data_IF_802727722361
#
_entry.id   IF_802727722361
#
_cell.length_a   1.000
_cell.length_b   1.000
_cell.length_c   1.000
_cell.angle_alpha   90.00
_cell.angle_beta   90.00
_cell.angle_gamma   90.00
#
_symmetry.space_group_name_H-M   'P 1'
#
loop_
_entity.id
_entity.type
_entity.pdbx_description
1 polymer ?
#
# COMPACT_ATOMS: atom_id res chain seq x y z
N UNK A 1 1.38 -77.77 -33.97
CA UNK A 1 1.92 -77.23 -34.66
C UNK A 1 1.77 -75.66 -34.59
N UNK A 2 2.71 -74.67 -34.81
CA UNK A 2 3.09 -73.55 -34.17
C UNK A 2 2.87 -72.57 -35.64
N UNK A 3 2.32 -70.83 -35.25
CA UNK A 3 2.18 -70.23 -36.17
C UNK A 3 2.85 -69.39 -35.96
N UNK A 4 3.60 -68.51 -36.42
CA UNK A 4 5.01 -67.55 -36.17
C UNK A 4 4.28 -66.44 -36.41
N UNK A 5 5.09 -65.53 -35.56
CA UNK A 5 4.44 -63.70 -34.81
C UNK A 5 4.95 -63.17 -36.02
N UNK A 6 3.83 -62.07 -36.61
CA UNK A 6 3.98 -60.87 -37.49
C UNK A 6 4.92 -59.83 -36.73
N UNK A 7 5.92 -59.64 -37.12
CA UNK A 7 6.87 -58.23 -36.80
C UNK A 7 6.21 -57.12 -37.36
N UNK A 8 5.96 -55.99 -36.59
CA UNK A 8 5.49 -54.81 -37.16
C UNK A 8 6.67 -54.12 -36.42
N UNK A 9 7.07 -53.00 -37.41
CA UNK A 9 8.45 -52.32 -37.53
C UNK A 9 7.51 -50.80 -36.81
N UNK A 10 7.96 -49.97 -35.98
CA UNK A 10 7.34 -48.41 -35.35
C UNK A 10 8.13 -47.75 -36.24
N UNK A 11 6.94 -46.60 -36.56
CA UNK A 11 7.18 -45.80 -37.48
C UNK A 11 7.79 -44.29 -36.42
N UNK A 12 8.95 -44.21 -36.86
CA UNK A 12 9.71 -42.95 -36.43
C UNK A 12 8.74 -41.49 -36.76
N UNK A 13 8.03 -41.04 -35.66
CA UNK A 13 7.97 -39.40 -35.77
C UNK A 13 8.72 -38.48 -35.41
N UNK A 14 9.72 -37.78 -36.03
CA UNK A 14 10.65 -36.87 -35.90
C UNK A 14 9.35 -35.76 -35.62
N UNK A 15 9.52 -35.31 -34.33
CA UNK A 15 8.72 -34.17 -33.79
C UNK A 15 9.96 -33.23 -33.83
N UNK A 16 9.54 -31.95 -34.37
CA UNK A 16 9.91 -30.69 -34.17
C UNK A 16 9.52 -29.82 -33.15
N UNK A 17 10.61 -30.01 -32.19
CA UNK A 17 10.79 -29.46 -30.86
C UNK A 17 10.64 -27.80 -31.58
N UNK A 18 9.81 -26.50 -31.25
CA UNK A 18 9.47 -25.43 -31.83
C UNK A 18 10.41 -24.75 -30.47
N UNK A 19 11.65 -24.45 -30.24
CA UNK A 19 11.91 -23.58 -29.34
C UNK A 19 11.24 -22.06 -29.28
N UNK A 20 11.04 -21.95 -28.44
CA UNK A 20 10.05 -20.96 -27.79
C UNK A 20 11.47 -19.84 -27.29
N UNK A 21 11.42 -19.27 -27.95
CA UNK A 21 12.99 -17.99 -27.40
C UNK A 21 12.04 -17.05 -26.46
N UNK A 22 12.10 -17.23 -24.80
CA UNK A 22 11.81 -16.61 -24.08
C UNK A 22 12.90 -15.38 -24.19
N UNK A 23 12.32 -14.01 -24.02
CA UNK A 23 12.65 -13.08 -24.24
C UNK A 23 13.77 -12.78 -23.08
N UNK A 24 14.54 -11.89 -23.45
CA UNK A 24 15.45 -11.89 -22.18
C UNK A 24 14.59 -10.58 -21.11
N UNK A 25 15.24 -10.62 -20.04
CA UNK A 25 14.76 -9.97 -18.83
C UNK A 25 15.36 -8.16 -20.10
N UNK A 26 14.55 -7.37 -20.43
CA UNK A 26 14.91 -5.70 -20.11
C UNK A 26 16.21 -5.61 -19.29
N UNK A 27 17.53 -5.03 -19.70
CA UNK A 27 18.38 -4.31 -18.89
C UNK A 27 18.02 -3.71 -18.04
N UNK A 28 18.80 -3.14 -16.97
CA UNK A 28 18.38 -2.41 -15.84
C UNK A 28 18.34 -1.19 -16.15
N UNK A 29 17.23 -0.68 -16.59
CA UNK A 29 17.21 1.09 -16.85
C UNK A 29 17.70 2.00 -15.39
N UNK A 30 18.52 2.52 -15.64
CA UNK A 30 19.16 3.48 -14.87
C UNK A 30 18.37 3.88 -13.91
N UNK A 31 18.21 4.04 -12.09
CA UNK A 31 17.29 4.21 -11.32
C UNK A 31 17.59 5.61 -11.15
N UNK A 32 19.14 6.22 -10.99
CA UNK A 32 19.65 7.72 -11.05
C UNK A 32 18.69 8.17 -12.61
N UNK A 33 18.20 7.92 -13.81
CA UNK A 33 17.36 8.70 -14.77
C UNK A 33 15.30 8.86 -14.67
N UNK A 34 15.50 8.13 -14.01
CA UNK A 34 13.91 7.64 -13.29
C UNK A 34 13.56 8.64 -11.97
N UNK A 35 14.63 8.96 -11.14
CA UNK A 35 14.23 9.67 -10.35
C UNK A 35 14.89 11.50 -10.75
N UNK A 36 16.05 11.81 -11.82
CA UNK A 36 15.70 12.67 -12.41
C UNK A 36 14.46 13.09 -13.17
N UNK A 37 13.62 12.46 -14.01
CA UNK A 37 12.45 12.79 -14.36
C UNK A 37 11.47 13.43 -13.44
N UNK A 38 11.62 12.93 -11.56
CA UNK A 38 10.56 13.37 -10.76
C UNK A 38 11.07 14.84 -10.08
N UNK A 39 12.48 15.12 -10.18
CA UNK A 39 13.30 16.16 -9.79
C UNK A 39 13.05 17.69 -10.78
N UNK A 40 12.62 17.72 -11.92
CA UNK A 40 12.20 18.86 -12.81
C UNK A 40 10.90 19.14 -12.64
N UNK A 41 10.68 19.84 -11.11
CA UNK A 41 9.13 20.85 -11.58
C UNK A 41 9.56 22.42 -11.96
N UNK A 42 9.30 22.18 -13.47
CA UNK A 42 9.59 23.41 -14.18
C UNK A 42 9.05 24.44 -13.44
N UNK A 43 9.83 25.60 -13.33
CA UNK A 43 9.43 26.99 -12.31
C UNK A 43 8.45 27.55 -12.08
N UNK A 44 8.48 27.87 -13.83
CA UNK A 44 7.29 28.39 -14.65
C UNK A 44 5.35 28.38 -14.48
N UNK A 45 5.09 26.36 -14.21
CA UNK A 45 4.18 26.28 -13.97
C UNK A 45 3.67 26.54 -13.04
N UNK A 46 3.09 27.94 -13.04
CA UNK A 46 1.60 28.81 -12.19
C UNK A 46 0.81 27.54 -12.13
N UNK A 47 0.48 27.34 -10.61
CA UNK A 47 -0.16 26.18 -10.13
C UNK A 47 -1.60 26.76 -10.91
N UNK A 48 -1.61 27.05 -12.07
CA UNK A 48 -3.58 27.15 -11.90
C UNK A 48 -4.55 26.08 -11.42
N UNK A 49 -5.16 26.85 -10.34
CA UNK A 49 -5.97 25.37 -9.72
C UNK A 49 -6.87 24.77 -11.16
N UNK A 50 -7.08 23.78 -10.85
CA UNK A 50 -7.50 22.67 -11.56
C UNK A 50 -8.98 22.01 -10.74
N UNK A 51 -9.74 21.87 -11.29
CA UNK A 51 -11.04 21.36 -10.80
C UNK A 51 -11.01 20.56 -9.85
N UNK A 52 -9.63 19.56 -10.07
CA UNK A 52 -9.45 18.22 -9.69
C UNK A 52 -8.36 18.35 -8.31
N UNK A 53 -8.06 19.67 -7.99
CA UNK A 53 -7.20 19.87 -6.81
C UNK A 53 -8.46 19.89 -5.30
N UNK A 54 -9.66 20.07 -5.41
CA UNK A 54 -10.43 19.80 -4.37
C UNK A 54 -10.01 21.12 -3.33
N UNK A 55 -9.58 21.92 -4.21
CA UNK A 55 -8.63 22.99 -2.93
C UNK A 55 -10.04 23.68 -2.31
N UNK A 56 -11.50 23.60 -2.51
CA UNK A 56 -12.06 24.38 -1.48
C UNK A 56 -12.89 23.92 -0.75
N UNK A 57 -12.14 22.53 -0.43
CA UNK A 57 -12.51 21.32 0.65
C UNK A 57 -11.62 21.31 1.96
N UNK A 58 -11.43 21.40 3.10
CA UNK A 58 -10.20 21.14 3.98
C UNK A 58 -9.92 19.83 3.72
N UNK A 59 -10.90 18.54 4.19
CA UNK A 59 -10.69 17.11 3.51
C UNK A 59 -10.88 16.64 2.26
N UNK A 60 -10.17 16.45 1.82
CA UNK A 60 -9.60 15.69 0.26
C UNK A 60 -9.11 14.32 -0.18
N UNK A 61 -10.04 13.72 -0.47
CA UNK A 61 -9.38 12.55 -1.01
C UNK A 61 -9.61 12.02 -2.72
N UNK A 62 -8.32 11.34 -2.80
CA UNK A 62 -8.33 11.20 -4.21
C UNK A 62 -7.08 9.83 -4.23
N UNK A 63 -7.16 9.18 -5.10
CA UNK A 63 -6.54 7.81 -5.23
C UNK A 63 -4.84 7.52 -5.84
N UNK A 64 -3.97 7.25 -5.18
CA UNK A 64 -2.65 6.99 -5.03
C UNK A 64 -1.73 7.92 -5.53
N UNK A 65 -0.55 7.79 -6.17
CA UNK A 65 1.16 9.05 -6.42
C UNK A 65 0.22 10.03 -7.17
N UNK A 66 -1.17 9.49 -8.19
CA UNK A 66 -1.73 10.60 -9.23
C UNK A 66 -2.47 11.13 -8.02
N UNK A 67 -2.98 10.95 -7.27
CA UNK A 67 -3.96 12.09 -6.41
C UNK A 67 -3.35 13.01 -5.46
N UNK A 68 -1.80 12.57 -5.15
CA UNK A 68 -0.88 13.33 -4.39
C UNK A 68 -0.89 14.58 -5.16
N UNK A 69 -0.71 14.46 -6.32
CA UNK A 69 0.34 15.52 -7.31
C UNK A 69 -1.12 15.97 -7.95
N UNK A 70 -2.60 15.71 -7.61
CA UNK A 70 -3.38 16.14 -8.53
C UNK A 70 -4.24 17.05 -6.99
N UNK A 71 -4.34 16.83 -5.70
CA UNK A 71 -4.67 17.70 -5.08
C UNK A 71 -3.85 18.61 -4.83
N UNK A 72 -4.86 19.50 -4.14
CA UNK A 72 -3.94 21.22 -3.61
C UNK A 72 -3.18 20.68 -2.54
N UNK A 73 -1.91 21.55 -2.45
CA UNK A 73 -1.09 21.58 -0.79
C UNK A 73 -1.49 20.97 0.51
N UNK A 74 -1.31 20.30 1.42
CA UNK A 74 -2.34 20.14 2.51
C UNK A 74 -1.31 20.58 3.74
N UNK A 75 -1.58 20.12 4.23
CA UNK A 75 -0.95 20.13 6.25
C UNK A 75 -0.65 18.62 6.67
N UNK A 76 -1.51 18.05 5.96
CA UNK A 76 -1.26 16.86 6.36
C UNK A 76 -1.33 15.66 5.16
N UNK A 77 -0.68 14.36 5.03
CA UNK A 77 -1.49 13.50 4.39
C UNK A 77 -1.40 12.33 4.85
N UNK A 78 -2.29 11.25 4.60
CA UNK A 78 -2.91 10.09 5.22
C UNK A 78 -2.95 9.17 4.20
N UNK A 79 -1.63 8.27 3.95
CA UNK A 79 -1.95 7.01 3.51
C UNK A 79 -2.65 6.14 3.64
N UNK A 80 -3.63 5.35 2.83
CA UNK A 80 -4.39 4.46 3.20
C UNK A 80 -4.16 3.25 2.27
N UNK A 81 -3.71 1.59 2.97
CA UNK A 81 -3.47 0.43 2.55
C UNK A 81 -3.86 -0.30 3.29
N UNK A 82 -5.08 -0.83 3.35
CA UNK A 82 -5.81 -1.82 4.54
C UNK A 82 -5.08 -3.03 4.09
N UNK A 83 -4.42 -3.87 3.28
CA UNK A 83 -4.57 -5.31 2.64
C UNK A 83 -3.38 -5.13 1.45
N UNK A 84 -2.07 -4.63 2.25
CA UNK A 84 -1.83 -4.76 3.93
C UNK A 84 -0.55 -3.77 4.43
N UNK A 85 -0.47 -2.97 3.66
CA UNK A 85 1.18 -2.27 4.11
C UNK A 85 0.45 -1.25 5.35
N UNK A 86 -0.32 -0.17 5.53
CA UNK A 86 -0.52 0.49 6.44
C UNK A 86 -1.40 -0.56 7.76
N UNK A 87 -2.07 -1.06 7.75
CA UNK A 87 -2.18 -2.07 8.51
C UNK A 87 -1.01 -3.15 9.23
N UNK A 88 -0.31 -3.27 8.99
CA UNK A 88 1.50 -4.36 8.82
C UNK A 88 1.93 -2.79 9.79
N UNK A 89 2.12 -1.60 9.40
CA UNK A 89 2.78 -0.30 10.08
C UNK A 89 2.18 -0.10 11.31
N UNK A 90 0.48 0.21 11.25
CA UNK A 90 0.16 0.13 12.49
C UNK A 90 0.42 -0.51 13.81
N UNK A 91 0.24 -2.06 13.46
CA UNK A 91 0.60 -2.98 14.58
C UNK A 91 1.78 -2.84 14.57
N UNK A 92 2.53 -3.16 13.83
CA UNK A 92 4.31 -3.29 14.23
C UNK A 92 4.83 -1.94 14.43
N UNK A 93 4.29 -0.49 14.42
CA UNK A 93 5.02 0.75 15.27
C UNK A 93 4.23 0.80 16.58
N UNK A 94 3.19 0.48 16.82
CA UNK A 94 2.27 -0.11 18.09
C UNK A 94 3.34 -0.80 19.07
N UNK A 95 4.20 -1.54 18.80
CA UNK A 95 4.58 -2.63 19.13
C UNK A 95 6.59 -1.28 19.62
N UNK A 96 6.63 -0.55 18.93
CA UNK A 96 7.65 0.40 19.55
C UNK A 96 8.74 0.11 18.12
N UNK A 97 7.88 -0.57 16.76
CA UNK A 97 9.24 -0.98 15.71
C UNK A 97 9.45 0.27 14.87
N UNK A 98 10.18 0.11 14.06
CA UNK A 98 10.57 1.61 13.04
C UNK A 98 10.06 0.57 11.82
N UNK A 99 9.18 1.42 11.00
CA UNK A 99 9.27 0.41 9.58
C UNK A 99 9.54 1.56 8.46
N UNK A 100 10.35 1.15 7.72
CA UNK A 100 10.94 1.58 6.34
C UNK A 100 10.21 1.40 5.40
N UNK A 101 9.59 1.89 4.53
CA UNK A 101 8.58 2.03 3.53
C UNK A 101 9.40 2.22 2.54
N UNK A 102 9.67 1.24 1.58
CA UNK A 102 10.07 0.38 0.40
C UNK A 102 9.31 -0.17 -0.77
N UNK A 103 9.89 0.96 -2.06
CA UNK A 103 8.99 0.57 -3.43
C UNK A 103 8.85 -0.87 -4.23
N UNK A 104 10.07 -1.34 -4.18
CA UNK A 104 10.36 -2.77 -4.89
C UNK A 104 11.12 -3.88 -3.81
N UNK A 105 10.33 -4.50 -4.27
CA UNK A 105 10.41 -6.17 -3.93
C UNK A 105 11.51 -6.85 -4.70
N UNK A 106 12.89 -6.17 -5.01
CA UNK A 106 13.91 -6.88 -5.65
C UNK A 106 15.03 -6.83 -4.86
N UNK A 107 16.39 -7.31 -5.55
CA UNK A 107 17.27 -6.84 -4.65
C UNK A 107 17.90 -5.96 -3.91
N UNK A 108 17.60 -4.77 -4.76
CA UNK A 108 18.05 -3.61 -3.83
C UNK A 108 17.47 -3.55 -2.48
N UNK A 109 16.62 -3.96 -2.68
CA UNK A 109 15.79 -4.05 -1.05
C UNK A 109 17.07 -4.71 0.04
N UNK A 110 17.65 -5.61 -0.60
CA UNK A 110 18.15 -6.39 0.25
C UNK A 110 19.65 -5.59 1.14
N UNK A 111 19.37 -4.61 0.03
CA UNK A 111 21.27 -3.46 0.18
C UNK A 111 20.77 -2.72 0.87
N UNK A 112 19.28 -1.88 0.54
CA UNK A 112 18.35 -0.88 1.44
C UNK A 112 18.39 -1.24 2.77
N UNK A 113 17.93 -2.50 3.24
CA UNK A 113 17.72 -3.09 4.54
C UNK A 113 19.32 -3.56 5.14
N UNK A 114 20.35 -3.71 4.58
CA UNK A 114 21.34 -3.59 4.98
C UNK A 114 22.30 -2.05 5.62
N UNK A 115 22.50 -1.43 4.74
CA UNK A 115 22.46 -0.12 4.53
C UNK A 115 22.02 0.73 5.90
N UNK A 116 20.20 0.19 6.65
CA UNK A 116 19.78 0.78 7.22
C UNK A 116 19.79 0.21 8.81
N UNK A 117 20.40 -1.01 8.71
CA UNK A 117 20.55 -1.95 9.76
C UNK A 117 19.43 -2.17 10.60
N UNK A 118 18.35 -2.75 9.22
CA UNK A 118 17.24 -3.00 9.09
C UNK A 118 17.07 -4.20 8.48
N UNK A 119 16.21 -5.48 9.20
CA UNK A 119 15.41 -6.87 8.48
C UNK A 119 13.96 -6.36 7.62
N UNK A 120 14.64 -7.13 6.55
CA UNK A 120 13.41 -7.01 5.17
C UNK A 120 12.37 -8.06 5.78
N UNK A 121 11.54 -7.47 5.52
CA UNK A 121 10.31 -8.03 4.97
C UNK A 121 10.35 -8.71 3.80
N UNK A 122 10.12 -10.17 3.72
CA UNK A 122 9.71 -10.90 2.60
C UNK A 122 8.60 -11.36 1.92
N UNK A 123 8.21 -12.11 0.89
CA UNK A 123 6.91 -12.64 0.72
C UNK A 123 6.66 -13.47 1.48
N UNK A 124 5.63 -13.55 1.63
CA UNK A 124 4.25 -14.18 3.26
C UNK A 124 4.64 -15.74 2.81
N UNK A 125 5.24 -16.43 4.31
CA UNK A 125 5.93 -17.86 4.26
C UNK A 125 7.55 -18.17 3.72
N UNK A 126 8.23 -16.96 3.57
CA UNK A 126 9.62 -16.68 3.05
C UNK A 126 10.59 -16.33 4.29
N UNK A 127 9.46 -15.64 4.99
CA UNK A 127 10.88 -15.11 5.98
C UNK A 127 9.62 -14.68 7.57
N UNK A 128 10.08 -14.31 8.61
CA UNK A 128 9.49 -13.69 10.20
C UNK A 128 9.07 -12.47 9.14
N UNK A 129 8.92 -11.52 8.86
CA UNK A 129 8.30 -10.28 8.48
C UNK A 129 8.11 -10.18 6.87
N UNK A 130 6.49 -9.90 7.08
CA UNK A 130 6.07 -9.71 5.41
C UNK A 130 5.34 -8.88 5.26
N UNK A 131 4.28 -8.60 4.18
CA UNK A 131 2.87 -7.92 4.29
C UNK A 131 2.16 -8.39 4.68
N UNK A 132 1.92 -9.42 6.01
CA UNK A 132 0.66 -9.68 6.87
C UNK A 132 1.22 -9.10 8.10
N UNK A 133 -0.04 -8.41 8.53
CA UNK A 133 -0.07 -7.74 9.93
C UNK A 133 0.04 -8.76 10.93
N UNK A 134 -0.26 -9.71 10.76
CA UNK A 134 0.10 -10.77 11.70
C UNK A 134 1.57 -11.51 12.11
N UNK A 135 2.13 -11.11 11.16
CA UNK A 135 3.65 -10.93 11.57
C UNK A 135 4.37 -10.19 12.60
N UNK A 136 3.65 -9.28 12.82
CA UNK A 136 3.74 -7.99 13.62
C UNK A 136 3.27 -7.83 15.31
N UNK A 137 2.75 -8.85 15.29
CA UNK A 137 1.95 -9.60 16.30
C UNK A 137 2.65 -9.20 17.89
N UNK A 138 3.74 -9.60 17.22
CA UNK A 138 5.30 -10.15 18.82
C UNK A 138 6.40 -9.67 17.73
N UNK A 139 6.52 -8.60 17.89
CA UNK A 139 8.03 -7.86 17.61
C UNK A 139 8.55 -7.09 18.82
N UNK A 140 10.23 -7.34 19.05
CA UNK A 140 11.09 -6.25 19.69
C UNK A 140 10.73 -5.20 19.50
N UNK A 141 10.32 -4.01 20.54
CA UNK A 141 10.24 -2.32 20.26
C UNK A 141 11.51 -1.55 19.48
N UNK A 142 12.42 -2.33 19.73
CA UNK A 142 13.49 -2.16 19.06
C UNK A 142 14.04 -2.65 17.34
N UNK A 143 12.61 -3.08 17.02
CA UNK A 143 12.34 -3.10 15.33
C UNK A 143 12.95 -2.52 14.52
N UNK A 144 13.50 -2.49 13.70
CA UNK A 144 14.14 -1.87 12.43
C UNK A 144 13.09 -2.56 11.43
N UNK A 145 12.41 -2.52 10.19
CA UNK A 145 11.79 -3.38 8.98
C UNK A 145 11.91 -2.40 8.05
N UNK A 146 12.75 -3.20 7.44
CA UNK A 146 12.33 -2.61 5.44
C UNK A 146 10.78 -3.27 4.93
N UNK A 147 10.11 -2.36 4.54
CA UNK A 147 8.21 -3.06 4.32
C UNK A 147 8.42 -2.76 2.86
N UNK A 148 8.56 -3.81 1.98
CA UNK A 148 8.07 -3.33 0.19
C UNK A 148 7.18 -3.81 0.17
N UNK A 149 6.25 -2.41 -0.34
CA UNK A 149 5.20 -2.72 -0.59
C UNK A 149 5.07 -1.73 -1.97
N UNK A 150 4.19 -2.36 -2.90
CA UNK A 150 4.46 -1.48 -4.81
C UNK A 150 3.39 -0.76 -4.59
N UNK A 151 2.17 -0.54 -3.72
CA UNK A 151 1.14 0.70 -3.41
C UNK A 151 1.32 1.54 -1.99
N UNK A 152 1.40 0.75 -1.12
CA UNK A 152 1.41 1.86 -0.20
C UNK A 152 2.71 2.25 0.15
N UNK A 153 3.72 1.75 0.22
CA UNK A 153 5.24 2.27 0.51
C UNK A 153 5.58 2.98 -0.44
N UNK A 154 4.81 3.03 -1.93
CA UNK A 154 5.34 4.16 -3.20
C UNK A 154 4.42 5.41 -2.80
N UNK A 155 3.29 5.11 -2.27
CA UNK A 155 2.42 6.25 -1.46
C UNK A 155 3.42 7.30 -1.07
N UNK A 156 3.21 6.56 0.35
CA UNK A 156 4.11 6.77 1.30
C UNK A 156 5.43 7.85 0.59
N UNK A 157 6.07 7.39 0.44
CA UNK A 157 7.72 8.03 -0.09
C UNK A 157 6.95 9.12 -1.55
N UNK A 158 5.86 9.09 -2.48
CA UNK A 158 5.67 10.15 -2.94
C UNK A 158 5.15 11.32 -1.88
N UNK A 159 4.43 11.04 -0.47
CA UNK A 159 3.40 12.17 -0.06
C UNK A 159 5.14 12.49 0.89
N UNK A 160 6.08 11.96 0.75
CA UNK A 160 7.09 12.38 1.84
C UNK A 160 8.03 13.35 0.90
N UNK A 161 7.78 13.42 -0.16
CA UNK A 161 8.28 14.39 -0.93
C UNK A 161 7.50 16.25 -0.73
N UNK A 162 6.41 16.16 -0.31
CA UNK A 162 5.62 17.30 0.08
C UNK A 162 6.60 17.54 1.24
N UNK A 163 5.87 19.11 1.88
CA UNK A 163 6.30 19.75 2.77
C UNK A 163 5.39 19.20 4.09
N UNK A 164 4.06 18.10 3.80
CA UNK A 164 3.07 17.82 4.81
C UNK A 164 3.68 16.80 5.35
N UNK A 165 2.99 16.25 6.74
CA UNK A 165 3.49 15.44 7.56
C UNK A 165 2.26 14.28 6.53
N UNK A 166 3.39 12.69 6.61
CA UNK A 166 2.85 11.50 6.37
C UNK A 166 2.16 11.02 7.39
N UNK A 167 1.09 10.36 7.72
CA UNK A 167 0.85 9.40 8.53
C UNK A 167 0.14 8.18 7.42
N UNK A 168 0.62 6.99 8.33
CA UNK A 168 -0.14 5.92 7.75
C UNK A 168 -1.23 5.40 8.49
N UNK A 169 -2.68 5.55 8.02
CA UNK A 169 -3.70 5.57 8.48
C UNK A 169 -4.40 3.61 8.08
N UNK A 170 -5.07 3.14 8.94
CA UNK A 170 -6.23 2.01 7.85
C UNK A 170 -7.74 2.27 9.34
N UNK A 171 -8.13 0.97 9.12
CA UNK A 171 -9.63 0.92 10.03
C UNK A 171 -8.94 0.79 11.54
N UNK A 172 -7.66 0.51 12.05
CA UNK A 172 -7.76 -0.11 13.09
C UNK A 172 -7.11 1.11 13.97
N UNK A 173 -6.59 2.07 13.51
CA UNK A 173 -6.38 3.57 14.24
C UNK A 173 -6.91 4.78 13.70
N UNK A 174 -7.99 4.35 12.92
CA UNK A 174 -9.26 5.76 12.08
C UNK A 174 -9.58 7.21 13.32
N UNK A 175 -9.77 6.81 14.34
CA UNK A 175 -9.99 7.48 15.09
C UNK A 175 -8.92 8.68 15.99
N UNK A 176 -7.49 7.67 16.43
CA UNK A 176 -6.21 8.08 16.49
C UNK A 176 -5.38 8.91 15.44
N UNK A 177 -5.65 9.03 14.83
CA UNK A 177 -5.20 9.20 13.16
C UNK A 177 -5.95 10.74 12.79
N UNK A 178 -7.11 11.01 12.58
CA UNK A 178 -8.16 11.56 12.67
C UNK A 178 -7.59 12.83 13.98
N UNK A 179 -7.74 12.21 14.77
CA UNK A 179 -7.40 13.32 15.99
C UNK A 179 -5.91 13.72 15.48
N UNK A 180 -4.97 12.85 15.21
CA UNK A 180 -3.47 13.74 15.09
C UNK A 180 -3.53 14.83 14.10
N UNK A 181 -4.45 14.26 12.49
CA UNK A 181 -4.25 15.17 11.82
C UNK A 181 -4.99 16.53 11.65
N UNK A 182 -5.79 16.17 12.70
CA UNK A 182 -6.42 17.62 13.40
C UNK A 182 -5.49 18.40 14.43
N UNK A 183 -4.40 18.28 15.47
CA UNK A 183 -3.65 18.44 15.63
C UNK A 183 -2.72 19.10 14.90
N UNK A 184 -2.03 18.50 13.62
CA UNK A 184 -0.97 19.01 13.16
C UNK A 184 -1.17 19.69 11.67
N UNK A 185 -2.29 19.71 11.26
CA UNK A 185 -3.30 20.91 10.44
C UNK A 185 -4.71 21.50 10.23
N UNK A 186 -4.63 22.23 9.35
CA UNK A 186 -6.22 22.24 8.84
C UNK A 186 -6.78 21.77 7.66
N UNK A 187 -5.56 21.62 6.64
CA UNK A 187 -6.01 20.62 5.21
C UNK A 187 -5.24 19.16 5.67
N UNK A 188 -6.34 18.26 5.04
CA UNK A 188 -6.05 16.85 5.38
C UNK A 188 -6.27 16.15 4.06
N UNK A 189 -5.21 15.27 3.07
CA UNK A 189 -5.48 14.76 1.97
C UNK A 189 -5.24 13.28 2.32
N UNK A 190 -6.59 12.90 1.93
CA UNK A 190 -6.26 11.22 2.21
C UNK A 190 -6.52 10.56 1.19
N UNK A 191 -5.02 9.60 0.86
CA UNK A 191 -4.48 9.33 -0.23
C UNK A 191 -4.86 7.56 0.20
N UNK A 192 -5.49 6.74 -0.42
CA UNK A 192 -6.33 5.39 -0.41
C UNK A 192 -5.11 4.69 -1.49
N UNK A 193 -4.07 4.19 -1.52
CA UNK A 193 -3.79 3.40 -2.44
C UNK A 193 -3.74 2.56 -3.13
N UNK A 194 -4.91 1.81 -3.03
CA UNK A 194 -5.00 1.26 -4.36
C UNK A 194 -4.20 -0.24 -4.67
N UNK A 195 -4.69 -0.98 -5.42
CA UNK A 195 -4.08 -1.91 -6.29
C UNK A 195 -3.38 -1.73 -7.66
N UNK A 196 -3.20 -3.33 -8.30
CA UNK A 196 -2.64 -2.52 -9.86
C UNK A 196 -3.26 -3.78 -10.58
N UNK A 197 -3.56 -2.81 -11.41
CA UNK A 197 -4.19 -4.59 -12.36
C UNK A 197 -2.73 -4.50 -13.24
N UNK A 198 -2.98 -6.25 -13.95
CA UNK A 198 -1.50 -6.93 -14.39
C UNK A 198 -1.06 -5.66 -15.63
N UNK A 199 -1.62 -4.52 -16.24
CA UNK A 199 -0.93 -3.57 -17.11
C UNK A 199 -0.29 -2.61 -16.51
N UNK A 200 -0.13 -3.01 -15.02
CA UNK A 200 0.51 -1.69 -13.72
C UNK A 200 -0.45 -0.43 -13.75
N UNK A 201 -1.76 0.04 -14.14
CA UNK A 201 -2.70 0.69 -13.91
C UNK A 201 -3.53 0.74 -12.48
N UNK A 202 -3.69 1.86 -11.84
CA UNK A 202 -4.70 2.02 -10.67
C UNK A 202 -5.71 0.94 -10.58
N UNK A 203 -5.75 -0.02 -9.61
CA UNK A 203 -7.01 -0.38 -9.28
C UNK A 203 -7.62 0.27 -8.08
N UNK A 204 -8.88 0.82 -8.28
CA UNK A 204 -9.60 0.85 -6.40
C UNK A 204 -9.55 -0.03 -5.90
N UNK A 205 -9.02 0.33 -4.87
CA UNK A 205 -9.76 -0.98 -3.56
C UNK A 205 -10.46 -0.49 -2.54
N UNK A 206 -11.42 -1.74 -2.74
CA UNK A 206 -12.46 -1.38 -1.76
C UNK A 206 -12.29 -1.31 -0.01
N UNK A 207 -11.40 -1.89 0.11
CA UNK A 207 -10.99 -2.07 1.39
C UNK A 207 -10.06 -0.67 1.79
N UNK A 208 -9.50 -0.24 1.34
CA UNK A 208 -8.84 1.45 1.31
C UNK A 208 -9.61 2.67 1.27
N UNK A 209 -10.80 2.17 0.64
CA UNK A 209 -11.67 3.23 0.38
C UNK A 209 -12.44 3.41 1.18
N UNK A 210 -13.24 2.39 1.95
CA UNK A 210 -13.53 1.77 3.14
C UNK A 210 -12.84 2.79 4.36
N UNK A 211 -10.87 2.29 4.68
CA UNK A 211 -10.92 3.23 5.78
C UNK A 211 -10.36 4.45 5.35
N UNK A 212 -10.20 4.68 4.36
CA UNK A 212 -10.29 6.41 4.16
C UNK A 212 -11.91 6.98 4.19
N UNK A 213 -12.61 6.32 4.07
CA UNK A 213 -14.02 6.91 4.83
C UNK A 213 -13.99 7.14 6.28
N UNK A 214 -14.06 6.12 6.57
CA UNK A 214 -13.60 5.76 8.37
C UNK A 214 -12.71 6.95 9.24
N UNK A 215 -11.39 7.49 8.26
CA UNK A 215 -11.39 8.41 8.55
C UNK A 215 -11.21 9.84 8.41
N UNK A 216 -11.97 9.76 7.13
CA UNK A 216 -12.40 11.17 6.37
C UNK A 216 -13.67 11.33 7.46
N UNK A 217 -14.87 10.21 8.27
CA UNK A 217 -16.19 10.65 8.60
C UNK A 217 -15.26 11.33 10.39
N UNK A 218 -14.67 10.91 10.70
CA UNK A 218 -13.84 11.83 12.36
C UNK A 218 -13.06 13.15 11.76
N UNK A 219 -12.84 13.29 11.38
CA UNK A 219 -11.46 14.74 10.55
C UNK A 219 -13.18 15.70 10.43
N UNK A 220 -12.99 16.81 11.28
CA UNK A 220 -13.07 17.91 11.06
C UNK A 220 -12.98 18.77 10.01
N UNK A 221 -13.63 19.98 9.50
CA UNK A 221 -13.75 20.87 8.37
C UNK A 221 -14.68 20.41 7.22
N UNK A 222 -14.90 20.74 6.12
CA UNK A 222 -15.63 20.64 4.93
C UNK A 222 -14.40 19.58 4.16
N UNK A 223 -15.94 18.34 3.93
CA UNK A 223 -15.13 17.58 2.88
C UNK A 223 -15.83 17.95 1.21
N UNK A 224 -14.76 17.35 0.76
CA UNK A 224 -14.60 17.45 -1.25
C UNK A 224 -15.72 16.28 -1.35
N UNK A 225 -16.71 16.08 -2.28
CA UNK A 225 -17.29 15.26 -3.07
C UNK A 225 -17.04 14.06 -3.03
N UNK A 226 -15.44 14.26 -3.31
CA UNK A 226 -14.82 12.65 -3.03
C UNK A 226 -14.61 12.07 -1.80
N UNK A 227 -14.21 12.85 -0.77
CA UNK A 227 -14.26 12.90 0.41
C UNK A 227 -15.66 12.08 1.18
N UNK A 228 -16.93 13.11 0.87
CA UNK A 228 -18.53 12.42 1.25
C UNK A 228 -18.59 10.75 0.99
N UNK A 229 -18.20 10.83 -0.68
CA UNK A 229 -18.39 9.49 -0.84
C UNK A 229 -17.50 8.72 -0.64
N UNK A 230 -16.77 8.07 0.08
CA UNK A 230 -15.62 7.37 0.83
C UNK A 230 -16.58 7.34 2.40
N UNK A 231 -17.13 8.44 2.62
CA UNK A 231 -17.57 7.87 4.13
C UNK A 231 -18.71 7.18 3.75
N UNK A 232 -19.11 8.14 2.51
CA UNK A 232 -20.30 6.67 2.27
C UNK A 232 -20.58 5.30 2.34
N UNK A 233 -19.49 5.04 1.60
CA UNK A 233 -19.31 4.04 1.41
C UNK A 233 -18.98 2.93 2.71
N UNK A 234 -17.87 3.75 3.75
CA UNK A 234 -17.55 3.33 5.15
C UNK A 234 -19.01 3.11 5.65
N UNK A 235 -20.23 3.95 5.91
CA UNK A 235 -20.99 3.96 6.47
C UNK A 235 -22.05 2.59 6.12
N UNK A 236 -21.72 2.31 4.99
CA UNK A 236 -22.28 1.05 4.01
C UNK A 236 -21.78 -0.20 5.03
N UNK A 237 -20.53 -0.02 5.23
CA UNK A 237 -19.89 -1.21 5.22
C UNK A 237 -19.64 -1.39 6.68
N UNK A 238 -19.99 -0.02 7.81
CA UNK A 238 -19.37 -0.03 8.94
C UNK A 238 -20.41 -1.29 10.09
N UNK A 239 -21.48 -1.71 9.82
CA UNK A 239 -22.09 -2.71 10.08
C UNK A 239 -21.77 -4.21 10.21
N UNK A 240 -20.88 -4.85 9.21
CA UNK A 240 -19.94 -5.87 9.22
C UNK A 240 -18.86 -5.48 8.35
N UNK A 241 -17.52 -4.79 8.61
CA UNK A 241 -16.25 -4.58 8.13
C UNK A 241 -15.74 -5.91 7.59
N UNK A 242 -15.49 -7.31 8.15
CA UNK A 242 -15.20 -8.20 8.19
C UNK A 242 -15.81 -8.77 6.89
N UNK A 243 -16.81 -8.96 6.83
CA UNK A 243 -17.61 -9.16 5.45
C UNK A 243 -17.34 -8.26 4.40
N UNK A 244 -17.32 -7.40 4.44
CA UNK A 244 -16.71 -6.03 3.57
C UNK A 244 -15.73 -6.14 2.87
N UNK A 245 -14.73 -6.50 3.73
CA UNK A 245 -12.97 -6.87 3.30
C UNK A 245 -12.91 -8.14 2.92
N UNK A 246 -13.63 -9.10 3.57
CA UNK A 246 -13.55 -10.74 2.66
C UNK A 246 -14.18 -10.25 1.62
N UNK A 247 -15.06 -9.54 1.53
CA UNK A 247 -16.06 -9.99 -0.28
C UNK A 247 -15.59 -8.78 -1.09
N UNK A 248 -14.32 -8.02 -0.73
CA UNK A 248 -13.62 -7.32 -1.55
C UNK A 248 -12.96 -8.34 -2.37
N UNK A 249 -12.22 -7.59 -3.78
CA UNK A 249 -11.25 -8.01 -4.87
C UNK A 249 -10.06 -9.08 -3.95
N UNK A 250 -9.64 -7.42 -3.10
CA UNK A 250 -8.50 -8.27 -2.49
C UNK A 250 -8.16 -9.08 -1.33
N UNK A 251 -9.47 -9.04 -0.66
CA UNK A 251 -10.04 -9.98 0.20
C UNK A 251 -10.09 -11.10 -0.15
N UNK A 252 -11.13 -11.92 -1.15
CA UNK A 252 -11.29 -12.65 -1.63
C UNK A 252 -9.65 -13.21 -1.96
N UNK A 253 -8.63 -12.94 -2.71
CA UNK A 253 -7.43 -13.18 -3.57
C UNK A 253 -6.34 -13.75 -2.24
N UNK A 254 -6.81 -12.65 -1.04
CA UNK A 254 -5.95 -13.37 0.18
C UNK A 254 -6.49 -14.55 0.97
N UNK A 255 -8.18 -14.45 1.57
CA UNK A 255 -8.61 -16.14 1.48
C UNK A 255 -8.61 -17.31 0.56
N UNK A 256 -8.58 -16.90 -0.61
CA UNK A 256 -7.97 -17.82 -1.58
C UNK A 256 -6.36 -18.07 -1.04
N UNK A 257 -5.41 -17.72 -0.60
CA UNK A 257 -4.37 -17.79 -0.22
C UNK A 257 -3.79 -18.38 1.44
N UNK A 258 -4.93 -18.36 2.13
CA UNK A 258 -4.75 -19.04 3.44
C UNK A 258 -4.59 -17.54 4.22
N UNK A 259 -4.53 -16.32 3.87
CA UNK A 259 -4.47 -15.12 4.89
C UNK A 259 -5.61 -14.52 5.39
N UNK A 260 -6.79 -15.65 5.98
CA UNK A 260 -8.36 -15.10 6.67
C UNK A 260 -7.76 -13.77 7.95
N UNK A 261 -6.55 -14.45 8.95
CA UNK A 261 -5.96 -13.72 10.16
C UNK A 261 -5.82 -12.10 9.39
N UNK A 262 -5.07 -12.46 8.65
CA UNK A 262 -4.64 -10.65 7.97
C UNK A 262 -6.26 -10.32 7.63
N UNK A 263 -6.99 -10.48 7.32
CA UNK A 263 -8.27 -9.61 7.42
C UNK A 263 -8.97 -9.26 7.93
N UNK A 264 -8.88 -10.68 8.99
CA UNK A 264 -9.07 -10.34 10.63
C UNK A 264 -8.80 -9.26 11.89
N UNK A 265 -7.44 -8.94 11.97
CA UNK A 265 -6.73 -8.12 11.74
C UNK A 265 -6.82 -6.73 11.57
N UNK A 266 -7.61 -6.94 9.94
CA UNK A 266 -7.32 -5.06 9.03
C UNK A 266 -8.71 -4.58 9.42
N UNK A 267 -9.37 -5.58 9.74
CA UNK A 267 -10.93 -5.18 9.60
C UNK A 267 -11.35 -4.78 10.79
N UNK A 268 -10.63 -4.92 12.48
CA UNK A 268 -10.79 -4.36 13.66
C UNK A 268 -10.69 -2.97 13.33
N UNK A 269 -12.14 -1.90 13.76
CA UNK A 269 -11.99 -0.65 13.41
C UNK A 269 -11.92 -0.33 15.44
N UNK A 270 -10.94 0.86 14.96
CA UNK A 270 -10.80 2.05 15.89
C UNK A 270 -10.17 1.25 17.31
N UNK A 271 -9.35 0.44 17.42
CA UNK A 271 -8.67 -0.51 18.34
C UNK A 271 -7.60 -0.23 18.44
N UNK A 272 -6.98 0.70 18.04
CA UNK A 272 -5.54 1.25 17.87
C UNK A 272 -5.49 2.68 18.17
N UNK A 273 -4.76 3.03 19.07
CA UNK A 273 -4.11 4.23 19.82
C UNK A 273 -3.13 5.14 18.92
N UNK A 274 -2.61 3.84 18.17
CA UNK A 274 -0.84 4.23 17.50
C UNK A 274 -1.23 5.44 16.30
N UNK A 275 -0.25 6.69 16.06
CA UNK A 275 -0.40 7.37 15.33
C UNK A 275 1.21 6.94 14.75
N UNK A 276 1.29 6.36 13.57
CA UNK A 276 2.35 6.66 12.89
C UNK A 276 2.66 7.20 11.76
N UNK A 277 3.67 7.98 12.12
CA UNK A 277 4.63 8.94 11.52
C UNK A 277 5.56 8.98 10.62
N UNK A 278 5.61 9.44 9.28
CA UNK A 278 6.89 9.38 8.98
C UNK A 278 7.92 10.06 9.19
N UNK A 279 8.93 10.20 9.90
CA UNK A 279 10.03 10.76 10.46
C UNK A 279 11.30 10.39 9.54
N UNK A 280 12.08 11.23 9.07
CA UNK A 280 12.62 10.70 8.07
C UNK A 280 12.52 10.00 6.83
N UNK A 281 12.85 8.57 6.98
CA UNK A 281 12.78 7.24 6.17
C UNK A 281 12.15 6.31 7.24
N UNK A 282 11.28 6.61 7.96
CA UNK A 282 11.08 5.18 8.84
C UNK A 282 9.94 5.99 9.60
N UNK A 283 8.42 5.36 9.35
CA UNK A 283 7.44 5.19 10.23
C UNK A 283 7.51 4.51 11.99
N UNK A 284 7.23 5.90 12.99
CA UNK A 284 7.61 5.19 13.92
C UNK A 284 5.84 6.08 14.66
N UNK A 285 5.21 5.65 15.57
CA UNK A 285 4.46 6.20 16.81
C UNK A 285 4.76 7.42 17.27
N UNK A 286 3.77 8.25 16.98
CA UNK A 286 4.26 9.91 17.68
C UNK A 286 4.30 9.56 18.86
N UNK A 287 4.92 9.99 20.23
CA UNK A 287 5.34 10.29 20.96
C UNK A 287 3.83 11.22 21.71
N UNK A 288 2.54 10.62 22.37
CA UNK A 288 1.34 11.13 22.85
C UNK A 288 1.81 12.74 23.84
#
# INVERSE_FOLDING_TARGET
MPSSPLTSKPASSTGRFIQVEHPEPAASRDFENELCFLSHRDPDVSSSATPFDQATAACRCEWGTAGIDALAPADVIIVVDVLSFTTCVDVATGRGAAILPYAWNDATAADFASRQSAELALKRGLGRYSLSPASYLEVPSDLRCVLPSPNGAVVALRAAQTTSAVLAGCLRNAGAIAAAAGRLGATVNVCPAGERWRDGTLRPALEDLVAAGAILSQLRGSKSPEAEAAIAVFERCRSDLARCLAESGSGREMLGRGHAVDIEIAAAYDVSAHVPLLHGNAFRTAAA
#
